data_IF_534497062310
#
_entry.id   IF_534497062310
#
_cell.length_a   1.000
_cell.length_b   1.000
_cell.length_c   1.000
_cell.angle_alpha   90.00
_cell.angle_beta   90.00
_cell.angle_gamma   90.00
#
_symmetry.space_group_name_H-M   'P 1'
#
loop_
_entity.id
_entity.type
_entity.pdbx_description
1 polymer ?
#
# COMPACT_ATOMS: atom_id res chain seq x y z
N UNK A 1 -15.35 -38.02 1.61
CA UNK A 1 -15.66 -36.68 1.30
C UNK A 1 -14.31 -35.97 2.18
N UNK A 2 -13.52 -35.55 1.61
CA UNK A 2 -12.25 -34.55 2.19
C UNK A 2 -13.25 -33.21 2.28
N UNK A 3 -13.70 -32.74 4.07
CA UNK A 3 -14.26 -31.70 4.66
C UNK A 3 -12.68 -30.81 4.03
N UNK A 4 -12.91 -29.55 3.34
CA UNK A 4 -12.11 -28.64 3.18
C UNK A 4 -12.08 -27.34 4.28
N UNK A 5 -11.04 -27.86 5.40
CA UNK A 5 -10.67 -26.68 6.32
C UNK A 5 -10.08 -25.35 5.51
N UNK A 6 -10.94 -24.77 5.85
CA UNK A 6 -10.91 -22.99 5.69
C UNK A 6 -10.12 -22.42 6.88
N UNK A 7 -9.18 -21.36 6.15
CA UNK A 7 -8.29 -20.87 7.52
C UNK A 7 -8.26 -18.84 6.92
N UNK A 8 -9.37 -18.38 7.68
CA UNK A 8 -9.52 -16.97 7.22
C UNK A 8 -7.95 -16.37 7.60
N UNK A 9 -7.45 -15.58 7.41
CA UNK A 9 -6.70 -14.40 7.44
C UNK A 9 -6.94 -12.97 8.24
N UNK A 10 -7.32 -13.04 9.60
CA UNK A 10 -7.29 -11.82 9.75
C UNK A 10 -5.83 -10.63 10.03
N UNK A 11 -6.35 -9.63 9.40
CA UNK A 11 -4.56 -8.47 9.98
C UNK A 11 -4.72 -7.33 11.10
N UNK A 12 -3.99 -7.13 11.89
CA UNK A 12 -3.14 -6.25 12.57
C UNK A 12 -1.82 -6.13 12.73
N UNK A 13 -0.97 -4.95 12.62
CA UNK A 13 0.22 -5.01 12.30
C UNK A 13 1.30 -5.70 12.94
N UNK A 14 2.06 -6.34 12.11
CA UNK A 14 3.76 -7.06 12.20
C UNK A 14 3.82 -8.40 13.00
N UNK A 15 2.36 -8.86 13.58
CA UNK A 15 1.97 -10.21 14.56
C UNK A 15 0.59 -10.48 14.12
N UNK A 16 -0.19 -11.27 13.27
CA UNK A 16 -1.23 -11.40 12.58
C UNK A 16 -1.73 -12.58 13.35
N UNK A 17 -3.74 -12.34 14.01
CA UNK A 17 -4.28 -13.60 13.80
C UNK A 17 -5.09 -14.58 12.83
N UNK A 18 -5.01 -15.67 12.67
CA UNK A 18 -5.74 -16.46 11.38
C UNK A 18 -6.55 -17.18 12.43
N UNK A 19 -7.71 -17.32 11.90
CA UNK A 19 -9.49 -17.87 12.14
C UNK A 19 -8.62 -19.09 11.49
N UNK A 20 -9.13 -20.93 12.63
CA UNK A 20 -9.50 -21.58 11.86
C UNK A 20 -11.05 -21.89 12.02
N UNK A 21 -11.56 -22.93 11.07
CA UNK A 21 -12.93 -23.72 10.66
C UNK A 21 -13.83 -23.65 11.93
N UNK A 22 -12.55 -23.76 13.49
CA UNK A 22 -12.93 -23.89 14.45
C UNK A 22 -13.24 -22.64 15.20
N UNK A 23 -13.17 -21.60 14.56
CA UNK A 23 -13.24 -20.36 14.99
C UNK A 23 -11.98 -19.99 15.99
N UNK A 24 -10.96 -20.77 15.89
CA UNK A 24 -9.83 -20.30 16.84
C UNK A 24 -9.03 -19.47 16.20
N UNK A 25 -8.55 -18.27 16.40
CA UNK A 25 -7.46 -17.14 16.27
C UNK A 25 -6.03 -17.89 16.79
N UNK A 26 -4.91 -17.81 15.72
CA UNK A 26 -4.12 -18.16 15.85
C UNK A 26 -2.94 -17.30 15.43
N UNK A 27 -2.24 -16.69 16.23
CA UNK A 27 -1.13 -15.36 15.75
C UNK A 27 -0.14 -16.40 15.18
N UNK A 28 0.35 -15.92 13.69
CA UNK A 28 1.69 -16.36 13.09
C UNK A 28 2.82 -14.96 12.89
N UNK A 29 3.43 -15.10 12.79
CA UNK A 29 4.93 -14.67 12.48
C UNK A 29 4.84 -14.60 10.69
N UNK A 30 4.20 -13.25 10.04
CA UNK A 30 3.89 -13.17 8.27
C UNK A 30 5.20 -12.22 8.07
N UNK A 31 6.11 -12.15 7.06
CA UNK A 31 7.01 -11.54 6.83
C UNK A 31 6.21 -10.91 5.29
N UNK A 32 6.64 -9.61 4.80
CA UNK A 32 5.90 -9.33 3.53
C UNK A 32 6.51 -10.10 1.92
N UNK A 33 8.00 -10.79 2.56
CA UNK A 33 8.22 -11.89 1.38
C UNK A 33 7.60 -12.77 1.62
N UNK A 34 6.80 -13.32 2.64
CA UNK A 34 6.69 -15.15 2.58
C UNK A 34 5.60 -15.25 1.43
N UNK A 35 6.18 -16.22 0.58
CA UNK A 35 4.42 -16.80 -0.03
C UNK A 35 3.53 -17.21 0.48
N UNK A 36 2.74 -17.57 0.03
CA UNK A 36 1.38 -18.05 0.64
C UNK A 36 1.42 -19.25 1.06
N UNK A 37 2.31 -19.96 0.26
CA UNK A 37 2.64 -21.31 0.64
C UNK A 37 3.65 -21.43 1.87
N UNK A 38 4.34 -20.54 1.81
CA UNK A 38 4.92 -20.70 3.03
C UNK A 38 4.71 -20.54 4.33
N UNK A 39 3.30 -19.51 4.45
CA UNK A 39 2.92 -19.16 5.26
C UNK A 39 1.76 -20.67 5.74
N UNK A 40 1.19 -21.22 4.61
CA UNK A 40 0.36 -21.96 5.27
C UNK A 40 1.10 -23.46 5.81
N UNK A 41 2.55 -23.49 5.68
CA UNK A 41 3.65 -24.49 6.22
C UNK A 41 3.47 -23.98 7.59
N UNK A 42 3.66 -22.73 8.09
CA UNK A 42 3.57 -22.25 9.15
C UNK A 42 2.55 -21.91 10.30
N UNK A 43 1.49 -22.36 9.79
CA UNK A 43 -0.08 -22.57 9.89
C UNK A 43 -0.23 -24.32 10.40
N UNK A 44 0.59 -24.73 9.57
CA UNK A 44 0.34 -26.67 9.38
C UNK A 44 1.55 -26.84 10.73
N UNK A 45 2.02 -25.96 11.13
CA UNK A 45 3.10 -26.07 12.46
C UNK A 45 2.54 -26.02 13.87
N UNK A 46 1.64 -24.98 13.50
CA UNK A 46 0.61 -24.76 14.75
C UNK A 46 -0.77 -25.24 14.91
N UNK A 47 -0.88 -25.99 13.98
CA UNK A 47 -2.34 -26.86 13.96
C UNK A 47 -2.63 -27.74 13.46
N UNK A 48 -1.63 -28.15 12.92
CA UNK A 48 -1.48 -30.05 12.56
C UNK A 48 -2.13 -30.24 10.81
N UNK A 49 -2.44 -28.84 10.37
CA UNK A 49 -3.39 -29.07 9.07
C UNK A 49 -2.22 -29.28 7.99
N UNK A 50 -2.30 -30.22 7.15
CA UNK A 50 -1.37 -29.61 5.90
C UNK A 50 -1.82 -28.62 5.06
N UNK A 51 -0.42 -27.74 4.11
CA UNK A 51 -0.79 -27.12 3.55
C UNK A 51 -2.13 -26.59 2.16
N UNK A 52 -2.55 -28.39 1.79
CA UNK A 52 -3.30 -28.56 0.65
C UNK A 52 -4.58 -28.84 1.09
N UNK A 53 -4.67 -28.48 2.64
CA UNK A 53 -5.72 -28.70 3.01
C UNK A 53 -6.08 -27.50 3.63
N UNK A 54 -5.09 -26.36 3.61
CA UNK A 54 -5.50 -25.04 4.27
C UNK A 54 -6.44 -24.55 3.14
N UNK A 55 -7.16 -23.99 2.92
CA UNK A 55 -7.55 -22.28 2.23
C UNK A 55 -7.50 -20.88 2.96
N UNK A 56 -5.90 -20.36 2.74
CA UNK A 56 -6.11 -19.14 3.22
C UNK A 56 -7.19 -18.06 2.56
N UNK A 57 -7.79 -17.29 3.28
CA UNK A 57 -8.58 -16.12 2.51
C UNK A 57 -8.12 -15.32 3.50
N UNK A 58 -8.04 -13.70 2.69
CA UNK A 58 -7.74 -12.54 2.68
C UNK A 58 -8.72 -11.67 2.00
N UNK A 59 -9.57 -11.09 2.98
CA UNK A 59 -10.28 -9.87 2.41
C UNK A 59 -11.56 -10.75 1.49
N UNK A 60 -11.82 -12.19 2.08
CA UNK A 60 -12.98 -12.52 1.26
C UNK A 60 -12.64 -13.26 0.36
N UNK A 61 -11.38 -13.39 -0.28
CA UNK A 61 -10.85 -14.00 -1.76
C UNK A 61 -9.66 -15.10 -0.72
N UNK A 62 -9.45 -16.37 -1.93
CA UNK A 62 -8.97 -17.38 -1.46
C UNK A 62 -7.27 -16.90 -1.74
N UNK A 63 -6.56 -16.60 -0.88
CA UNK A 63 -5.07 -16.34 -1.54
C UNK A 63 -4.29 -17.50 -2.46
N UNK A 64 -3.38 -17.23 -3.26
CA UNK A 64 -2.51 -17.95 -4.19
C UNK A 64 -1.47 -18.31 -3.76
N UNK A 65 -1.20 -18.99 -3.54
CA UNK A 65 0.35 -20.35 -3.56
C UNK A 65 1.81 -19.41 -3.67
N UNK A 66 1.27 -18.98 -5.21
CA UNK A 66 2.64 -18.29 -5.50
C UNK A 66 2.66 -16.79 -5.56
N UNK A 67 2.08 -16.31 -4.73
CA UNK A 67 1.70 -14.98 -4.42
C UNK A 67 2.63 -14.98 -2.84
N UNK A 68 3.20 -13.73 -2.70
CA UNK A 68 3.91 -12.86 -1.09
C UNK A 68 2.85 -12.44 -0.67
N UNK A 69 3.15 -12.09 0.86
CA UNK A 69 1.88 -11.20 1.56
C UNK A 69 1.68 -9.74 1.18
N UNK A 70 3.13 -9.66 0.40
CA UNK A 70 3.25 -8.45 -0.28
C UNK A 70 2.28 -7.88 -2.03
N UNK A 71 1.99 -9.16 -1.93
CA UNK A 71 1.41 -9.04 -3.14
C UNK A 71 -0.06 -8.30 -3.33
N UNK A 72 -0.83 -7.95 -1.88
CA UNK A 72 -1.69 -7.32 -1.40
C UNK A 72 -1.51 -6.46 -0.92
N UNK A 73 -0.65 -5.26 -1.35
CA UNK A 73 -0.73 -3.99 -0.05
C UNK A 73 -0.38 -2.54 -0.86
N UNK A 74 -1.20 -1.61 -1.01
CA UNK A 74 -0.90 -0.30 -2.18
C UNK A 74 -1.62 0.88 -1.99
N UNK A 75 -1.05 1.87 -1.50
CA UNK A 75 -1.22 3.56 -1.68
C UNK A 75 -1.69 3.75 0.04
N UNK A 76 -2.17 2.70 0.36
CA UNK A 76 -2.13 2.48 2.52
C UNK A 76 -0.88 3.00 2.52
N UNK A 77 -0.68 3.30 3.92
CA UNK A 77 0.04 3.91 4.92
C UNK A 77 0.86 5.15 4.53
N UNK A 78 0.40 5.54 3.48
CA UNK A 78 1.32 7.01 2.70
C UNK A 78 0.23 8.15 3.04
N UNK A 79 -1.02 8.02 2.04
CA UNK A 79 -1.79 9.50 1.94
C UNK A 79 -3.07 9.37 3.09
N UNK A 80 -3.15 7.48 3.11
CA UNK A 80 -4.41 7.31 4.29
C UNK A 80 -4.09 6.35 5.10
N UNK A 81 -4.55 6.15 6.63
CA UNK A 81 -4.17 5.06 7.32
C UNK A 81 -4.47 3.77 7.37
N UNK A 82 -4.67 3.26 6.20
CA UNK A 82 -5.64 2.28 5.88
C UNK A 82 -5.50 1.43 4.45
N UNK A 83 -5.86 0.27 4.71
CA UNK A 83 -5.91 -0.47 3.30
C UNK A 83 -7.03 -0.17 2.41
N UNK A 84 -7.06 0.60 0.97
CA UNK A 84 -8.16 0.37 0.78
C UNK A 84 -8.95 -0.78 0.21
N UNK A 85 -8.18 -1.33 -0.15
CA UNK A 85 -9.08 -2.93 -0.39
C UNK A 85 -9.41 -4.02 0.63
N UNK A 86 -9.39 -3.84 2.15
CA UNK A 86 -9.12 -4.35 2.95
C UNK A 86 -10.18 -4.30 4.37
N UNK A 87 -10.05 -2.73 4.35
CA UNK A 87 -10.05 -1.89 5.87
C UNK A 87 -11.95 -0.53 5.25
N UNK A 88 -12.49 -0.98 4.12
CA UNK A 88 -13.35 0.01 3.49
C UNK A 88 -14.44 -0.65 2.53
N UNK A 89 -15.41 -0.61 2.46
CA UNK A 89 -16.06 -1.13 1.44
C UNK A 89 -16.52 -0.01 0.46
N UNK A 90 -16.26 0.08 -0.71
CA UNK A 90 -16.71 0.51 -1.79
C UNK A 90 -17.89 -0.02 -2.37
N UNK A 91 -18.56 1.22 -3.30
CA UNK A 91 -18.19 2.84 -3.72
C UNK A 91 -18.07 3.65 -2.49
N UNK A 92 -17.45 4.68 -2.72
CA UNK A 92 -16.89 6.05 -1.82
C UNK A 92 -18.34 6.92 -2.26
N UNK A 93 -18.36 7.95 -1.58
CA UNK A 93 -19.43 8.62 -1.59
C UNK A 93 -19.15 10.09 -0.15
N UNK A 94 -19.35 11.56 -0.82
CA UNK A 94 -19.23 12.70 -0.48
C UNK A 94 -20.63 12.90 0.53
N UNK A 95 -20.39 12.75 1.68
CA UNK A 95 -22.02 13.30 2.60
C UNK A 95 -21.93 14.39 2.55
N UNK A 96 -23.52 15.00 3.07
CA UNK A 96 -23.63 16.58 2.97
C UNK A 96 -23.10 17.19 3.80
N UNK A 97 -22.40 16.33 5.02
CA UNK A 97 -21.63 17.02 5.70
C UNK A 97 -19.94 16.99 5.22
N UNK A 98 -19.67 17.29 4.35
CA UNK A 98 -18.40 16.84 3.45
C UNK A 98 -17.91 16.07 3.55
N UNK A 99 -17.90 14.85 4.62
CA UNK A 99 -17.04 13.50 4.77
C UNK A 99 -16.93 13.12 4.03
N UNK A 100 -16.14 12.00 3.29
CA UNK A 100 -16.08 11.00 2.66
C UNK A 100 -16.18 9.82 3.12
N UNK A 101 -17.14 9.26 2.82
CA UNK A 101 -17.53 7.47 3.44
C UNK A 101 -17.85 6.35 2.75
N UNK A 102 -17.50 4.96 3.06
CA UNK A 102 -17.57 4.07 2.36
C UNK A 102 -19.36 4.07 2.05
N UNK A 103 -19.68 2.90 1.70
CA UNK A 103 -20.77 2.05 1.41
C UNK A 103 -21.34 1.67 2.63
N UNK A 104 -21.01 1.27 3.71
CA UNK A 104 -20.98 1.02 5.20
C UNK A 104 -21.04 2.41 5.68
N UNK A 105 -21.07 3.19 5.79
CA UNK A 105 -20.82 4.96 6.11
C UNK A 105 -19.72 4.97 6.93
N UNK A 106 -18.79 3.97 7.53
CA UNK A 106 -17.32 4.31 8.12
C UNK A 106 -16.92 5.77 7.54
N UNK A 107 -16.65 6.63 8.00
CA UNK A 107 -15.42 7.88 7.58
C UNK A 107 -14.15 7.50 7.38
N UNK A 108 -14.13 7.83 5.88
CA UNK A 108 -12.83 7.87 5.14
C UNK A 108 -12.04 9.01 5.88
N UNK A 109 -10.81 8.58 6.46
CA UNK A 109 -9.99 9.49 7.12
C UNK A 109 -8.07 9.74 6.39
N UNK A 110 -7.53 10.77 6.01
CA UNK A 110 -6.41 10.85 5.83
C UNK A 110 -5.30 11.26 6.73
N UNK A 111 -4.20 11.07 6.38
CA UNK A 111 -3.34 11.52 7.18
C UNK A 111 -3.30 13.23 7.77
N UNK A 112 -3.29 13.67 8.95
CA UNK A 112 -3.76 14.61 9.12
C UNK A 112 -3.15 16.14 7.97
N UNK A 113 -2.36 15.79 7.77
CA UNK A 113 -1.26 16.88 7.10
C UNK A 113 -1.20 16.67 5.98
N UNK A 114 -1.88 15.43 5.39
CA UNK A 114 -1.51 15.12 3.72
C UNK A 114 -1.72 16.21 2.68
N UNK A 115 -3.56 17.10 2.99
CA UNK A 115 -3.68 18.12 2.33
C UNK A 115 -2.59 19.30 2.15
N UNK A 116 -1.73 19.50 3.26
CA UNK A 116 -1.13 21.13 3.35
C UNK A 116 0.47 20.34 2.69
N UNK A 117 1.02 18.84 2.85
CA UNK A 117 1.91 18.54 2.17
C UNK A 117 1.85 18.40 0.39
N UNK A 118 0.12 18.05 0.01
CA UNK A 118 0.43 18.25 -1.73
C UNK A 118 0.29 19.54 -1.76
N UNK A 119 -0.30 20.44 -0.96
CA UNK A 119 0.15 21.97 -1.91
C UNK A 119 1.40 22.27 -1.63
N UNK A 120 2.19 21.76 -0.24
CA UNK A 120 3.57 22.49 -0.49
C UNK A 120 4.42 21.91 -1.57
N UNK A 121 3.98 20.79 -2.02
CA UNK A 121 4.66 20.20 -3.53
C UNK A 121 4.13 21.40 -4.20
N UNK A 122 2.74 21.73 -4.86
CA UNK A 122 2.16 22.42 -5.44
C UNK A 122 2.58 23.84 -5.83
N UNK A 123 3.12 24.04 -4.31
CA UNK A 123 3.73 25.95 -3.95
C UNK A 123 5.38 25.82 -3.97
N UNK A 124 5.72 24.52 -4.32
CA UNK A 124 7.22 24.55 -4.73
C UNK A 124 7.65 24.51 -5.87
N UNK A 125 6.26 24.16 -7.24
CA UNK A 125 6.15 24.02 -8.68
C UNK A 125 7.15 22.70 -8.92
N UNK A 126 6.68 21.56 -7.92
CA UNK A 126 7.09 20.32 -7.88
C UNK A 126 5.81 19.67 -8.62
N UNK A 127 6.29 18.98 -9.64
CA UNK A 127 5.00 18.26 -10.33
C UNK A 127 4.75 16.71 -9.30
N UNK A 128 3.86 16.42 -9.06
CA UNK A 128 3.63 14.95 -8.12
C UNK A 128 3.13 13.95 -9.07
N UNK A 129 3.42 12.81 -8.83
CA UNK A 129 2.92 11.32 -9.71
C UNK A 129 2.48 10.30 -8.23
N UNK A 130 1.65 9.40 -8.63
CA UNK A 130 1.29 8.61 -7.90
C UNK A 130 1.79 7.30 -8.42
N UNK A 131 2.78 6.17 -7.96
CA UNK A 131 2.71 4.66 -7.89
C UNK A 131 2.56 4.24 -7.00
N UNK A 132 1.09 3.06 -7.37
CA UNK A 132 0.20 2.28 -6.71
C UNK A 132 0.28 1.07 -7.44
N UNK A 133 0.45 0.04 -7.06
CA UNK A 133 0.65 -1.34 -7.28
C UNK A 133 -1.15 -1.99 -7.03
N UNK A 134 -1.72 -0.92 -6.37
CA UNK A 134 -3.24 -1.96 -6.11
C UNK A 134 -4.19 -2.40 -6.70
N UNK A 135 -4.79 -3.04 -6.66
CA UNK A 135 -5.47 -3.97 -7.45
C UNK A 135 -7.22 -3.75 -7.30
N UNK A 136 -7.62 -2.57 -6.30
CA UNK A 136 -8.45 -1.59 -6.72
C UNK A 136 -8.53 -0.93 -6.85
N UNK A 137 -8.00 -0.43 -8.69
CA UNK A 137 -7.64 0.70 -9.16
C UNK A 137 -8.67 2.07 -8.98
N UNK A 138 -10.35 1.00 -9.51
CA UNK A 138 -10.92 1.91 -8.91
C UNK A 138 -11.67 3.08 -7.76
N UNK A 139 -11.71 1.97 -7.01
CA UNK A 139 -11.58 2.42 -5.57
C UNK A 139 -10.45 3.41 -5.10
N UNK A 140 -9.53 2.84 -5.63
CA UNK A 140 -8.07 4.41 -5.16
C UNK A 140 -8.51 5.44 -6.07
N UNK A 141 -8.91 5.43 -7.40
CA UNK A 141 -8.89 6.88 -7.89
C UNK A 141 -10.39 7.23 -7.54
N UNK A 142 -11.02 6.70 -7.30
CA UNK A 142 -12.49 7.22 -6.63
C UNK A 142 -12.17 8.25 -5.46
N UNK A 143 -11.28 7.57 -4.40
CA UNK A 143 -10.95 8.57 -3.20
C UNK A 143 -9.71 9.71 -3.81
N UNK A 144 -9.32 9.59 -4.53
CA UNK A 144 -8.22 10.73 -5.04
C UNK A 144 -9.32 11.81 -5.76
N UNK A 145 -10.35 11.12 -6.68
CA UNK A 145 -11.67 12.64 -6.71
C UNK A 145 -12.37 12.87 -5.74
N UNK A 146 -12.55 12.18 -4.47
CA UNK A 146 -13.97 12.57 -3.58
C UNK A 146 -12.81 13.60 -2.41
N UNK A 147 -11.57 13.04 -2.43
CA UNK A 147 -10.60 14.15 -1.81
C UNK A 147 -9.96 14.85 -2.42
N UNK A 148 -10.54 15.44 -3.72
CA UNK A 148 -10.22 16.74 -4.62
C UNK A 148 -8.44 16.48 -4.95
N UNK A 149 -8.09 15.30 -5.37
CA UNK A 149 -6.32 15.01 -5.26
C UNK A 149 -6.38 15.00 -6.38
N UNK A 150 -7.17 14.53 -7.44
CA UNK A 150 -6.47 14.81 -8.53
C UNK A 150 -5.50 15.53 -9.92
N UNK A 151 -6.36 16.51 -9.28
CA UNK A 151 -5.53 17.85 -9.69
C UNK A 151 -3.89 18.44 -9.00
N UNK A 152 -3.54 17.58 -8.39
CA UNK A 152 -2.31 17.55 -7.63
C UNK A 152 -1.21 16.70 -8.27
N UNK A 153 -1.87 15.26 -9.10
CA UNK A 153 -1.04 14.24 -9.53
C UNK A 153 -1.09 14.32 -11.08
N UNK A 154 0.03 14.60 -11.79
CA UNK A 154 0.07 14.80 -13.02
C UNK A 154 0.21 13.90 -13.60
N UNK A 155 0.63 12.52 -13.52
CA UNK A 155 0.39 11.06 -13.74
C UNK A 155 0.21 10.50 -12.36
N UNK A 156 -0.42 9.58 -12.65
CA UNK A 156 -1.17 8.16 -11.66
C UNK A 156 -0.72 6.76 -12.73
N UNK A 157 0.27 6.29 -11.98
CA UNK A 157 0.18 5.04 -12.23
C UNK A 157 -0.10 4.05 -10.99
N UNK A 158 -1.24 3.34 -11.53
CA UNK A 158 -2.14 2.48 -10.65
C UNK A 158 -2.51 1.35 -10.93
N UNK A 159 -2.31 0.26 -10.71
CA UNK A 159 -1.94 -1.33 -11.10
C UNK A 159 -1.75 -2.39 -10.85
N UNK A 160 -1.58 -3.51 -10.46
CA UNK A 160 -0.77 -4.59 -9.37
C UNK A 160 0.86 -4.46 -10.82
N UNK A 161 1.66 -4.64 -10.05
CA UNK A 161 3.20 -4.85 -10.69
C UNK A 161 4.23 -4.63 -10.07
N UNK A 162 5.94 -4.77 -10.24
CA UNK A 162 7.08 -3.58 -9.69
C UNK A 162 6.78 -2.37 -9.96
N UNK A 163 7.19 -2.11 -8.59
CA UNK A 163 7.43 -0.16 -8.42
C UNK A 163 8.49 -0.04 -9.51
N UNK A 164 9.44 -0.61 -9.97
CA UNK A 164 10.41 -0.33 -11.17
C UNK A 164 9.66 -0.16 -12.40
N UNK A 165 8.52 -1.03 -12.70
CA UNK A 165 7.88 -0.71 -13.78
C UNK A 165 7.27 0.91 -13.77
N UNK A 166 6.64 1.16 -13.20
CA UNK A 166 6.32 2.26 -12.40
C UNK A 166 6.43 3.37 -12.68
N UNK A 167 7.67 3.49 -12.21
CA UNK A 167 8.92 4.29 -12.21
C UNK A 167 9.25 4.56 -14.04
N UNK A 168 9.79 3.41 -14.73
CA UNK A 168 9.67 3.62 -16.11
C UNK A 168 8.54 3.94 -16.39
N UNK A 169 7.47 3.83 -16.54
CA UNK A 169 6.58 4.58 -16.94
C UNK A 169 6.33 6.34 -17.31
N UNK A 170 6.44 6.35 -15.56
CA UNK A 170 6.83 8.08 -14.81
C UNK A 170 7.84 8.53 -16.37
N UNK A 171 8.63 7.85 -15.78
CA UNK A 171 9.74 8.48 -16.59
C UNK A 171 9.34 8.93 -18.38
N UNK A 172 9.15 7.74 -18.66
CA UNK A 172 8.66 7.76 -20.05
C UNK A 172 7.97 8.89 -20.63
N UNK A 173 6.63 9.18 -19.54
CA UNK A 173 5.80 10.28 -19.63
C UNK A 173 6.22 11.60 -19.17
N UNK A 174 7.58 11.60 -18.19
CA UNK A 174 7.65 13.10 -18.09
C UNK A 174 8.93 13.29 -18.77
N UNK A 175 9.42 12.32 -18.95
CA UNK A 175 10.81 12.79 -19.22
C UNK A 175 12.18 13.14 -17.86
N UNK A 176 11.38 13.07 -17.22
CA UNK A 176 12.50 13.57 -15.99
C UNK A 176 13.40 12.18 -15.60
N UNK A 177 14.99 12.79 -15.09
CA UNK A 177 15.83 11.60 -15.09
C UNK A 177 15.51 10.84 -13.35
N UNK A 178 15.73 9.48 -13.42
CA UNK A 178 15.60 8.53 -12.04
C UNK A 178 16.23 9.52 -11.07
N UNK A 179 17.50 9.56 -11.31
CA UNK A 179 18.10 10.78 -10.23
C UNK A 179 17.57 12.19 -9.73
N UNK A 180 16.71 12.73 -10.57
CA UNK A 180 15.91 14.04 -10.43
C UNK A 180 13.91 13.87 -10.04
N UNK A 181 14.27 12.28 -9.38
CA UNK A 181 12.94 12.12 -8.54
C UNK A 181 13.44 11.96 -7.29
N UNK A 182 12.38 11.94 -6.37
CA UNK A 182 11.74 11.45 -4.73
C UNK A 182 10.46 10.95 -4.91
N UNK A 183 10.83 9.80 -4.46
CA UNK A 183 9.80 8.41 -4.02
C UNK A 183 9.52 8.46 -2.09
N UNK A 184 8.71 8.36 -2.06
CA UNK A 184 7.93 8.04 -0.65
C UNK A 184 6.93 7.05 -0.59
N UNK A 185 7.11 5.97 0.41
CA UNK A 185 6.64 4.53 0.35
C UNK A 185 6.94 4.24 1.52
N UNK A 186 6.03 2.96 2.71
CA UNK A 186 6.06 2.72 3.26
C UNK A 186 6.67 1.50 3.68
N UNK A 187 6.51 0.43 2.40
CA UNK A 187 6.95 -0.67 2.06
C UNK A 187 8.66 -0.41 1.50
N UNK A 188 9.49 -1.13 2.72
CA UNK A 188 10.70 -1.14 2.48
C UNK A 188 11.56 -1.62 1.39
N UNK A 189 10.64 -2.67 0.98
CA UNK A 189 10.93 -3.43 -0.21
C UNK A 189 11.02 -2.62 -1.52
N UNK A 190 9.99 -1.70 -1.86
CA UNK A 190 9.37 -0.44 -2.78
C UNK A 190 10.78 0.67 -2.69
N UNK A 191 11.29 0.64 -1.59
CA UNK A 191 12.23 1.81 -1.63
C UNK A 191 13.94 1.08 -1.91
N UNK A 192 14.14 -0.39 -1.67
CA UNK A 192 14.94 -1.06 -2.51
C UNK A 192 15.08 -1.29 -3.64
N UNK A 193 13.92 -1.64 -3.88
CA UNK A 193 14.07 -1.73 -5.79
C UNK A 193 13.99 -0.68 -6.72
N UNK A 194 13.05 0.71 -5.95
CA UNK A 194 13.36 2.10 -6.59
C UNK A 194 14.75 2.64 -6.83
N UNK A 195 15.67 2.70 -5.63
CA UNK A 195 16.33 3.38 -5.43
C UNK A 195 17.54 2.85 -6.21
N UNK A 196 17.70 1.37 -6.55
CA UNK A 196 18.69 0.68 -7.52
C UNK A 196 18.43 1.45 -9.19
N UNK A 197 17.22 2.14 -9.15
CA UNK A 197 17.09 2.91 -10.18
C UNK A 197 18.04 4.90 -10.03
N UNK A 198 18.05 5.08 -9.49
CA UNK A 198 18.98 6.34 -8.79
C UNK A 198 17.81 7.47 -7.95
N UNK A 199 16.67 6.71 -7.92
CA UNK A 199 16.03 7.51 -7.49
C UNK A 199 16.14 7.66 -5.25
N UNK A 200 15.91 8.84 -5.62
CA UNK A 200 15.98 9.07 -3.91
C UNK A 200 14.78 8.83 -3.03
N UNK A 201 14.89 7.52 -2.27
CA UNK A 201 14.06 6.91 -1.89
C UNK A 201 13.89 7.04 -0.43
N UNK A 202 12.49 7.71 0.38
CA UNK A 202 12.41 8.13 1.53
C UNK A 202 11.53 6.84 2.00
N UNK A 203 11.71 6.20 3.18
CA UNK A 203 10.87 5.22 3.98
C UNK A 203 10.24 6.10 4.88
N UNK A 204 8.67 5.61 4.18
CA UNK A 204 7.98 6.44 5.69
C UNK A 204 7.46 5.31 6.90
N UNK A 205 7.35 5.90 7.74
CA UNK A 205 6.74 4.73 9.07
C UNK A 205 5.64 5.28 9.42
N UNK A 206 4.88 6.49 9.36
CA UNK A 206 3.62 6.96 10.12
C UNK A 206 3.29 7.71 9.33
N UNK A 207 2.98 7.40 7.49
CA UNK A 207 2.28 8.54 6.89
C UNK A 207 2.86 9.78 6.89
N UNK A 208 2.62 10.25 5.39
CA UNK A 208 2.94 11.92 5.31
C UNK A 208 3.07 12.81 6.00
N UNK A 209 3.92 13.14 6.21
CA UNK A 209 4.02 14.55 7.26
C UNK A 209 4.37 15.56 6.64
N UNK A 210 4.67 17.41 7.24
CA UNK A 210 5.22 17.87 7.12
C UNK A 210 6.77 17.92 7.16
N UNK A 211 7.25 16.85 8.81
CA UNK A 211 8.14 16.57 9.28
C UNK A 211 9.15 15.73 7.97
N UNK A 212 7.91 14.88 7.25
CA UNK A 212 8.91 13.51 6.38
C UNK A 212 9.04 14.06 5.10
N UNK A 213 8.13 15.12 4.69
CA UNK A 213 8.25 15.45 3.37
C UNK A 213 9.55 16.74 3.62
N UNK A 214 9.76 17.34 4.63
CA UNK A 214 11.44 18.31 4.54
C UNK A 214 12.49 17.64 4.93
N UNK A 215 12.26 16.49 5.59
CA UNK A 215 13.70 15.69 5.83
C UNK A 215 14.03 14.73 4.72
N UNK A 216 12.92 14.62 3.49
CA UNK A 216 13.24 13.64 2.16
C UNK A 216 13.65 15.29 1.54
N UNK A 217 13.38 16.36 1.38
CA UNK A 217 13.61 17.47 0.04
C UNK A 217 15.37 17.73 1.02
N UNK A 218 15.60 17.22 1.99
CA UNK A 218 16.58 17.94 2.58
C UNK A 218 17.66 16.33 2.03
N UNK A 219 17.29 15.64 2.21
CA UNK A 219 18.29 13.83 1.55
C UNK A 219 18.09 14.11 0.21
N UNK A 220 17.45 14.62 -0.24
CA UNK A 220 17.90 14.92 -1.85
C UNK A 220 18.34 15.59 -2.19
N UNK A 221 18.21 17.08 -1.81
CA UNK A 221 19.28 18.32 -1.80
C UNK A 221 20.54 17.72 -1.64
N UNK A 222 20.46 16.97 -0.49
CA UNK A 222 22.26 16.41 -0.22
C UNK A 222 22.59 15.26 -1.28
N UNK A 223 21.83 14.41 -1.33
CA UNK A 223 22.07 13.30 -3.08
C UNK A 223 22.67 14.23 -3.89
N UNK A 224 21.61 15.69 -4.64
CA UNK A 224 22.25 16.02 -5.55
C UNK A 224 23.38 17.28 -5.38
N UNK A 225 23.87 17.45 -4.17
CA UNK A 225 25.32 18.17 -3.92
C UNK A 225 26.81 17.29 -4.09
N UNK A 226 26.71 16.19 -4.62
CA UNK A 226 27.51 14.84 -4.92
C UNK A 226 28.48 15.08 -3.36
N UNK A 227 29.33 14.02 -3.33
CA UNK A 227 30.25 14.09 -2.44
C UNK A 227 31.81 15.33 -2.88
#
# INVERSE_FOLDING_TARGET
MATRNTVEVKKCPLIGPCLTLTGKEIEIDIEPTDKVERIKERVEEKEGIPPQQQRLIYSGKQMNDEKTAADYKILDYTLWPFWVDTNVDPPFHKSSDGTVRDSRGQIIRLYPEVPVVLERFRGLGVPIAAASRTGETKAANQLLELFDFVRHFVHREIYPGSKVAHFERLQQKTGVPFSQMIFFDDEKRNIVDVSKLGVTCIHVQNGMSLQTLTQGLETFAKAQAGP
#
